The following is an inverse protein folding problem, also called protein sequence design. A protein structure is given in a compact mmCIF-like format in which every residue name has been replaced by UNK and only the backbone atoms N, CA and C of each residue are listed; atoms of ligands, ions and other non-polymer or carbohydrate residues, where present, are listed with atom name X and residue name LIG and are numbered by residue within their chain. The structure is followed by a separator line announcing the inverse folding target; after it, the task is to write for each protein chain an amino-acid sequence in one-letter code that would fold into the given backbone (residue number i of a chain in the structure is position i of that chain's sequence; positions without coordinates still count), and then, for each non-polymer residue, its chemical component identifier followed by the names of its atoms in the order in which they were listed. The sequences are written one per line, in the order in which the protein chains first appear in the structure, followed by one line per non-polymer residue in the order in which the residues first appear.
data_IF_500780793260
#
_entry.id   IF_500780793260
#
_cell.length_a   1.000
_cell.length_b   1.000
_cell.length_c   1.000
_cell.angle_alpha   90.00
_cell.angle_beta   90.00
_cell.angle_gamma   90.00
#
_symmetry.space_group_name_H-M   'P 1'
#
loop_
_entity.id
_entity.type
_entity.pdbx_description
1 polymer ?
#
# COMPACT_ATOMS: atom_id res chain seq x y z
N UNK A 1 -7.27 0.50 -0.38
CA UNK A 1 -7.05 0.67 1.29
C UNK A 1 -6.61 -0.09 2.37
N UNK A 2 -7.37 -1.50 2.24
CA UNK A 2 -6.58 -2.18 2.90
C UNK A 2 -4.90 -2.96 2.88
N UNK A 3 -4.95 -2.99 1.46
CA UNK A 3 -3.24 -2.67 1.34
C UNK A 3 -2.38 -2.18 1.62
N UNK A 4 -2.95 -0.66 1.53
CA UNK A 4 -2.40 0.69 1.81
C UNK A 4 -2.28 0.25 3.62
N UNK A 5 -3.10 -0.15 4.49
CA UNK A 5 -3.39 -0.26 5.76
C UNK A 5 -2.09 -1.50 6.19
N UNK A 6 -2.04 -1.91 5.74
CA UNK A 6 -1.66 -3.14 5.71
C UNK A 6 -0.12 -3.20 6.02
N UNK A 7 0.34 -2.53 4.91
CA UNK A 7 1.80 -1.82 4.50
C UNK A 7 2.27 -0.87 5.35
N UNK A 8 1.49 -0.26 5.80
CA UNK A 8 1.72 0.90 7.08
C UNK A 8 1.90 0.40 8.13
N UNK A 9 0.95 -0.61 8.49
CA UNK A 9 0.86 -1.32 10.01
C UNK A 9 2.21 -2.21 9.63
N UNK A 10 2.84 -2.82 8.59
CA UNK A 10 4.25 -3.69 8.31
C UNK A 10 5.48 -2.41 8.70
N UNK A 11 5.61 -1.96 8.05
CA UNK A 11 6.30 -0.64 8.82
C UNK A 11 6.31 0.38 9.92
N UNK A 12 5.45 0.18 10.60
CA UNK A 12 5.17 0.61 11.64
C UNK A 12 5.94 -0.21 12.80
N UNK A 13 5.49 -1.65 12.50
CA UNK A 13 5.94 -2.81 13.28
C UNK A 13 7.45 -3.26 13.08
N UNK A 14 7.92 -2.65 11.92
CA UNK A 14 9.16 -2.55 11.82
C UNK A 14 10.34 -1.63 12.81
N UNK A 15 9.37 -0.59 12.46
CA UNK A 15 10.04 0.57 13.69
C UNK A 15 9.92 0.53 15.13
N UNK A 16 9.17 -0.36 15.27
CA UNK A 16 9.23 -0.70 16.89
C UNK A 16 10.12 -1.92 17.28
N UNK A 17 10.03 -2.34 16.26
CA UNK A 17 11.55 -3.66 16.33
C UNK A 17 12.52 -3.27 16.54
N UNK A 18 13.09 -2.48 15.50
CA UNK A 18 14.30 -1.45 15.33
C UNK A 18 14.52 -0.90 16.58
N UNK A 19 13.75 -0.41 16.96
CA UNK A 19 13.77 0.29 18.53
C UNK A 19 14.02 -0.53 19.34
N UNK A 20 13.56 -2.39 19.73
CA UNK A 20 14.03 -2.90 20.41
C UNK A 20 15.25 -3.37 20.08
N UNK A 21 15.93 -3.28 19.33
CA UNK A 21 17.55 -3.61 19.13
C UNK A 21 17.83 -4.90 18.35
N UNK A 22 16.47 -5.43 17.97
CA UNK A 22 16.29 -6.79 17.73
C UNK A 22 17.21 -6.91 15.80
N UNK A 23 17.54 -5.71 15.54
CA UNK A 23 18.61 -6.17 14.19
C UNK A 23 19.76 -5.40 14.18
N UNK A 24 20.32 -5.09 15.75
CA UNK A 24 22.01 -4.78 16.25
C UNK A 24 22.83 -5.48 15.40
N UNK A 25 22.59 -6.80 15.18
CA UNK A 25 23.15 -8.13 14.56
C UNK A 25 23.44 -7.86 12.63
N UNK A 26 22.66 -7.49 12.20
CA UNK A 26 22.73 -6.98 10.53
C UNK A 26 23.25 -5.88 9.94
N UNK A 27 23.80 -6.46 8.78
CA UNK A 27 24.97 -5.66 7.71
C UNK A 27 23.75 -4.52 7.57
N UNK A 28 24.79 -3.36 7.31
CA UNK A 28 24.23 -2.28 6.96
C UNK A 28 23.85 -2.06 5.19
N UNK A 29 23.99 -3.49 4.49
CA UNK A 29 23.54 -3.16 3.17
C UNK A 29 22.15 -3.59 3.09
N UNK A 30 21.53 -4.54 4.50
CA UNK A 30 20.28 -4.75 4.28
C UNK A 30 19.46 -3.84 4.65
N UNK A 31 19.84 -2.58 4.54
CA UNK A 31 18.49 -1.43 5.35
C UNK A 31 17.60 -1.13 4.41
N UNK A 32 17.61 -1.41 2.99
CA UNK A 32 16.34 -1.24 2.46
C UNK A 32 14.96 -2.64 2.39
N UNK A 33 16.08 -3.15 2.23
CA UNK A 33 15.18 -4.85 1.70
C UNK A 33 14.20 -5.35 2.95
N UNK A 34 14.71 -5.17 4.40
CA UNK A 34 13.87 -5.86 5.62
C UNK A 34 12.91 -4.70 5.73
N UNK A 35 13.15 -3.32 5.47
CA UNK A 35 11.80 -2.85 6.19
C UNK A 35 10.85 -2.93 4.78
N UNK A 36 11.24 -2.86 3.63
CA UNK A 36 10.33 -3.34 2.65
C UNK A 36 9.42 -4.78 2.57
N UNK A 37 10.21 -6.10 3.26
CA UNK A 37 9.35 -6.63 3.65
C UNK A 37 8.48 -6.98 4.45
N UNK A 38 8.86 -6.15 5.91
CA UNK A 38 7.54 -5.97 6.67
C UNK A 38 6.60 -5.36 6.46
N UNK A 39 6.63 -4.43 5.47
CA UNK A 39 5.44 -3.92 4.42
C UNK A 39 4.87 -4.55 3.47
N UNK A 40 5.59 -5.47 2.96
CA UNK A 40 5.22 -6.07 1.57
C UNK A 40 4.32 -7.72 2.05
N UNK A 41 5.03 -8.28 3.10
CA UNK A 41 4.36 -9.37 3.41
C UNK A 41 2.67 -9.39 3.47
N UNK A 42 2.96 -8.55 4.68
CA UNK A 42 1.33 -8.21 5.14
C UNK A 42 0.11 -7.88 4.08
N UNK A 43 1.12 -6.80 3.03
CA UNK A 43 -0.16 -6.20 1.85
C UNK A 43 0.11 -7.50 1.28
N UNK A 44 0.94 -8.68 0.81
CA UNK A 44 1.10 -9.48 -0.23
C UNK A 44 -0.38 -10.49 0.44
N UNK A 45 -0.50 -10.87 1.78
CA UNK A 45 -1.12 -11.73 2.21
C UNK A 45 -2.68 -11.24 2.46
N UNK A 46 -3.01 -9.54 2.34
CA UNK A 46 -4.00 -9.10 2.05
C UNK A 46 -4.86 -9.05 0.42
N UNK A 47 -3.82 -9.12 -0.43
CA UNK A 47 -3.80 -8.98 -1.86
C UNK A 47 -4.36 -10.49 -1.78
N UNK A 48 -3.83 -11.49 -1.59
CA UNK A 48 -4.31 -12.56 -1.93
C UNK A 48 -5.66 -13.11 -1.10
N UNK A 49 -6.03 -12.50 0.06
CA UNK A 49 -7.24 -13.13 0.39
C UNK A 49 -8.03 -12.28 0.09
N UNK A 50 -7.70 -11.31 -0.81
CA UNK A 50 -8.75 -10.71 -1.39
C UNK A 50 -9.38 -11.47 -2.86
N UNK A 51 -8.08 -11.53 -3.50
CA UNK A 51 -7.84 -12.40 -4.88
C UNK A 51 -9.16 -13.58 -4.26
N UNK A 52 -8.56 -14.55 -3.12
CA UNK A 52 -9.73 -15.53 -2.84
C UNK A 52 -10.82 -15.35 -3.06
N UNK A 53 -11.39 -14.24 -2.14
CA UNK A 53 -12.45 -14.11 -2.14
C UNK A 53 -13.24 -13.59 -3.66
N UNK A 54 -12.60 -13.19 -4.73
CA UNK A 54 -13.25 -12.81 -5.73
C UNK A 54 -13.11 -14.29 -6.59
N UNK A 55 -12.38 -15.38 -6.61
CA UNK A 55 -12.24 -16.44 -7.43
C UNK A 55 -13.34 -17.10 -6.52
N UNK A 56 -13.51 -17.20 -4.97
CA UNK A 56 -14.96 -18.09 -4.68
C UNK A 56 -16.21 -17.26 -5.09
N UNK A 57 -16.54 -15.76 -5.15
CA UNK A 57 -17.35 -15.07 -5.43
C UNK A 57 -18.31 -15.05 -6.88
N UNK A 58 -16.81 -14.95 -8.11
CA UNK A 58 -17.25 -15.07 -9.20
C UNK A 58 -16.86 -16.89 -9.66
N UNK A 59 -18.03 -17.50 -10.08
CA UNK A 59 -17.91 -18.58 -10.65
C UNK A 59 -17.12 -19.16 -12.00
N UNK A 60 -16.68 -17.97 -12.57
CA UNK A 60 -15.81 -18.13 -13.83
C UNK A 60 -14.70 -18.54 -13.88
N UNK A 61 -14.71 -19.27 -14.72
CA UNK A 61 -13.21 -20.18 -15.04
C UNK A 61 -11.80 -19.12 -14.71
N UNK A 62 -10.52 -19.59 -14.61
CA UNK A 62 -9.52 -19.11 -14.71
C UNK A 62 -9.15 -18.32 -15.81
N UNK A 63 -9.78 -17.07 -16.04
CA UNK A 63 -9.41 -16.48 -17.37
C UNK A 63 -8.30 -15.57 -17.31
N UNK A 64 -7.58 -15.22 -18.67
CA UNK A 64 -6.77 -13.91 -18.73
C UNK A 64 -7.21 -13.05 -17.32
N UNK A 65 -8.21 -12.52 -17.44
CA UNK A 65 -8.92 -11.35 -16.67
C UNK A 65 -8.36 -11.62 -14.90
N UNK A 66 -8.21 -12.62 -14.53
CA UNK A 66 -7.86 -13.13 -13.22
C UNK A 66 -6.12 -13.18 -13.14
N UNK A 67 -5.93 -13.54 -14.29
CA UNK A 67 -4.66 -13.30 -13.96
C UNK A 67 -3.65 -12.08 -14.07
N UNK A 68 -4.35 -11.13 -14.80
CA UNK A 68 -3.83 -9.82 -15.31
C UNK A 68 -4.84 -9.09 -13.52
N UNK A 69 -5.61 -9.37 -13.03
CA UNK A 69 -5.65 -8.73 -11.98
C UNK A 69 -4.74 -8.98 -10.75
N UNK A 70 -4.24 -10.63 -10.32
CA UNK A 70 -3.38 -10.95 -9.98
C UNK A 70 -2.04 -10.04 -9.55
N UNK A 71 -1.66 -9.96 -10.73
CA UNK A 71 -0.51 -9.16 -11.65
C UNK A 71 -0.57 -8.13 -10.64
N UNK A 72 -1.68 -7.12 -11.12
CA UNK A 72 -2.34 -5.84 -10.56
C UNK A 72 -1.99 -5.75 -9.15
N UNK A 73 -2.65 -6.24 -8.29
CA UNK A 73 -2.38 -6.68 -6.74
C UNK A 73 -1.49 -6.35 -6.44
N UNK A 74 -0.22 -7.80 -7.06
CA UNK A 74 1.22 -7.84 -6.47
C UNK A 74 2.00 -6.45 -6.95
N UNK A 75 2.06 -6.16 -8.46
CA UNK A 75 2.16 -4.46 -8.61
C UNK A 75 1.76 -3.26 -7.74
N UNK A 76 0.53 -3.61 -7.23
CA UNK A 76 -0.14 -2.55 -6.43
C UNK A 76 0.41 -2.49 -4.79
N UNK A 77 0.39 -4.01 -4.24
CA UNK A 77 1.24 -4.08 -2.55
C UNK A 77 2.70 -3.51 -2.84
N UNK A 78 3.66 -3.58 -3.98
CA UNK A 78 5.24 -3.69 -4.08
C UNK A 78 5.03 -2.12 -4.15
N UNK A 79 4.36 -1.55 -5.07
CA UNK A 79 4.12 0.32 -4.95
C UNK A 79 3.74 0.85 -3.30
N UNK A 80 2.81 0.15 -2.93
CA UNK A 80 2.65 0.77 -1.26
C UNK A 80 3.42 0.69 -0.25
N UNK A 81 4.21 -0.53 -0.54
CA UNK A 81 5.51 -1.10 0.55
C UNK A 81 6.80 -0.41 0.03
N UNK A 82 7.11 0.38 -1.04
CA UNK A 82 7.95 0.87 -1.67
C UNK A 82 7.69 2.41 -0.90
N UNK A 83 6.15 2.95 -1.05
CA UNK A 83 6.34 3.83 -0.20
C UNK A 83 6.19 4.41 1.24
N UNK A 84 5.85 2.88 1.56
CA UNK A 84 6.07 3.16 3.15
C UNK A 84 7.35 2.72 3.83
N UNK A 85 8.29 2.28 2.44
CA UNK A 85 9.70 2.17 3.19
C UNK A 85 10.72 3.52 2.67
N UNK A 86 10.32 4.38 1.86
CA UNK A 86 10.40 5.83 1.85
C UNK A 86 10.30 6.17 2.87
N UNK A 87 8.91 6.65 3.41
CA UNK A 87 8.25 7.58 4.14
C UNK A 87 9.17 7.01 5.84
N UNK A 88 9.45 5.43 5.80
CA UNK A 88 10.31 4.83 7.69
C UNK A 88 11.60 5.73 6.93
N UNK A 89 12.38 6.36 5.84
CA UNK A 89 13.23 7.09 5.77
C UNK A 89 13.35 8.35 6.25
N UNK A 90 12.38 8.97 5.43
CA UNK A 90 12.04 10.59 5.67
C UNK A 90 11.75 10.93 7.30
N UNK A 91 10.47 10.06 7.70
CA UNK A 91 10.45 10.40 8.85
C UNK A 91 11.01 10.20 10.43
N UNK A 92 11.72 10.44 10.94
CA UNK A 92 12.50 9.80 11.93
C UNK A 92 12.20 9.73 13.10
N UNK A 93 11.41 10.06 13.73
CA UNK A 93 10.29 10.00 14.83
C UNK A 93 9.43 8.93 14.38
N UNK A 94 9.26 7.69 15.53
CA UNK A 94 8.47 6.97 15.68
C UNK A 94 6.55 7.51 15.73
N UNK A 95 6.93 8.44 16.48
CA UNK A 95 5.55 8.79 17.21
C UNK A 95 4.67 9.77 15.94
N UNK A 96 5.73 10.49 15.27
CA UNK A 96 5.35 11.22 14.20
C UNK A 96 4.67 10.33 13.02
N UNK A 97 5.40 8.97 13.04
CA UNK A 97 5.07 8.26 12.03
C UNK A 97 3.90 7.52 12.26
N UNK A 98 3.73 7.12 13.73
CA UNK A 98 2.67 6.64 13.56
C UNK A 98 0.99 7.28 13.57
N UNK A 99 0.76 8.82 13.81
CA UNK A 99 0.49 10.06 13.66
C UNK A 99 0.24 10.09 12.15
N UNK A 100 1.06 9.75 11.39
CA UNK A 100 1.11 9.90 10.05
C UNK A 100 0.30 9.05 9.03
N UNK A 101 0.03 7.80 9.53
CA UNK A 101 -0.69 6.96 9.63
C UNK A 101 -1.99 7.11 9.09
N UNK A 102 -3.25 7.51 9.90
CA UNK A 102 -4.47 7.92 9.83
C UNK A 102 -4.59 9.39 8.43
N UNK A 103 -3.80 10.08 8.51
CA UNK A 103 -3.67 11.34 7.46
C UNK A 103 -3.40 10.36 6.20
N UNK A 104 -2.65 10.01 5.86
CA UNK A 104 -2.21 9.28 4.75
C UNK A 104 -3.40 8.15 4.25
N UNK A 105 -4.28 7.07 5.28
CA UNK A 105 -4.83 6.69 5.07
C UNK A 105 -6.45 7.68 4.56
N UNK A 106 -6.64 8.35 5.46
CA UNK A 106 -7.63 9.85 5.27
C UNK A 106 -7.43 10.35 3.86
N UNK A 107 -6.45 10.55 3.35
CA UNK A 107 -5.75 10.99 2.15
C UNK A 107 -6.09 9.85 0.57
N UNK A 108 -5.96 8.62 0.87
CA UNK A 108 -5.73 7.79 0.05
C UNK A 108 -7.56 7.78 0.01
N UNK A 109 -8.34 8.08 1.14
CA UNK A 109 -9.36 8.01 0.80
C UNK A 109 -10.36 8.78 0.61
N UNK A 110 -10.15 9.55 0.26
CA UNK A 110 -10.94 11.28 -0.28
C UNK A 110 -10.11 11.28 -1.39
N UNK A 111 -9.27 10.93 -1.84
CA UNK A 111 -8.73 10.85 -2.91
C UNK A 111 -8.83 9.24 -4.13
N UNK A 112 -9.76 8.59 -3.52
CA UNK A 112 -9.96 7.67 -4.07
C UNK A 112 -11.19 8.05 -5.16
N UNK A 113 -11.61 7.71 -6.72
CA UNK A 113 -12.22 7.76 -7.10
C UNK A 113 -13.95 6.78 -7.07
N UNK A 114 -13.84 5.95 -5.99
CA UNK A 114 -14.34 4.92 -5.46
C UNK A 114 -15.60 5.38 -4.45
N UNK A 115 -15.38 6.78 -3.92
CA UNK A 115 -15.97 6.89 -2.93
C UNK A 115 -17.09 8.00 -3.27
N UNK A 116 -16.42 8.85 -3.87
CA UNK A 116 -16.51 10.26 -4.24
C UNK A 116 -16.14 10.76 -5.39
N UNK A 117 -16.48 11.57 -6.43
CA UNK A 117 -15.50 12.74 -7.57
C UNK A 117 -15.52 13.35 -7.08
N UNK A 118 -14.44 14.07 -6.32
CA UNK A 118 -14.79 15.15 -6.02
C UNK A 118 -13.90 16.80 -6.62
N UNK A 119 -13.84 15.95 -7.59
CA UNK A 119 -13.02 16.82 -8.93
C UNK A 119 -13.69 18.46 -9.17
N UNK A 120 -15.46 18.44 -8.98
CA UNK A 120 -15.95 19.81 -8.74
C UNK A 120 -15.93 20.65 -8.00
N UNK A 121 -15.89 19.92 -6.88
CA UNK A 121 -15.51 20.84 -5.15
C UNK A 121 -14.30 21.38 -5.25
N UNK A 122 -13.46 20.58 -5.49
CA UNK A 122 -12.19 20.80 -5.20
C UNK A 122 -11.01 21.01 -5.71
N UNK A 123 -10.78 22.16 -5.91
CA UNK A 123 -9.53 23.03 -7.33
C UNK A 123 -8.21 22.46 -7.01
N UNK A 124 -7.89 21.85 -8.01
CA UNK A 124 -6.57 21.12 -8.10
C UNK A 124 -6.58 19.55 -7.88
N UNK A 125 -8.06 19.22 -7.51
CA UNK A 125 -8.37 17.93 -7.11
C UNK A 125 -7.72 16.58 -8.43
N UNK A 126 -7.70 16.74 -9.50
CA UNK A 126 -6.70 16.60 -10.39
C UNK A 126 -5.55 16.15 -10.16
N UNK A 127 -4.83 17.17 -9.37
CA UNK A 127 -3.49 16.89 -9.76
C UNK A 127 -3.02 16.33 -8.12
N UNK A 128 -3.74 16.69 -6.98
CA UNK A 128 -3.56 16.16 -5.62
C UNK A 128 -3.75 14.40 -5.75
N UNK A 129 -4.70 14.14 -6.71
CA UNK A 129 -5.25 12.91 -6.55
C UNK A 129 -4.07 11.84 -7.58
N UNK A 130 -3.19 12.39 -8.31
CA UNK A 130 -2.09 11.56 -8.82
C UNK A 130 -1.08 11.26 -7.52
N UNK A 131 -1.09 11.98 -6.30
CA UNK A 131 -0.47 11.60 -5.49
C UNK A 131 -0.77 10.12 -4.50
N UNK A 132 -2.00 10.02 -4.48
CA UNK A 132 -2.74 8.63 -4.13
C UNK A 132 -2.82 7.43 -4.77
N UNK A 133 -2.08 6.60 -3.91
CA UNK A 133 -1.71 5.26 -5.11
C UNK A 133 -3.01 4.32 -5.20
N UNK A 134 -4.44 5.01 -4.56
CA UNK A 134 -5.83 4.15 -4.83
C UNK A 134 -5.71 4.52 -6.55
N UNK A 135 -5.76 5.90 -6.90
CA UNK A 135 -5.67 6.37 -8.36
C UNK A 135 -5.10 5.79 -9.38
N UNK A 136 -4.00 5.08 -9.22
CA UNK A 136 -3.09 4.56 -10.21
C UNK A 136 -3.72 2.89 -10.05
N UNK A 137 -3.97 2.39 -9.28
CA UNK A 137 -5.10 1.19 -9.23
C UNK A 137 -5.98 1.35 -10.52
N UNK A 138 -6.87 2.27 -10.15
CA UNK A 138 -7.68 2.48 -11.27
C UNK A 138 -7.05 2.45 -12.57
N UNK A 139 -6.52 3.30 -12.55
CA UNK A 139 -5.89 3.80 -14.01
C UNK A 139 -4.77 2.70 -14.69
N UNK A 140 -4.28 2.05 -14.02
CA UNK A 140 -3.89 0.80 -14.55
C UNK A 140 -5.54 -0.46 -14.75
N UNK A 141 -6.29 -0.67 -13.68
CA UNK A 141 -7.64 -1.35 -13.96
C UNK A 141 -8.30 -0.94 -15.30
N UNK A 142 -8.54 -0.12 -15.46
CA UNK A 142 -9.14 1.08 -16.74
C UNK A 142 -8.26 0.55 -18.16
N UNK A 143 -7.00 0.25 -17.94
CA UNK A 143 -6.05 -0.40 -18.96
C UNK A 143 -6.05 -1.90 -19.71
N UNK A 144 -7.27 -2.33 -19.04
CA UNK A 144 -7.31 -3.51 -19.22
C UNK A 144 -8.91 -4.16 -19.39
#
# INVERSE_FOLDING_TARGET
LFIMLTALAGSSQFRHDAKKGRFLLRRPDEKLFVPFLYSYLPALFIAAAALLSLVISTTTPLNAFLIAETALFIIFAALCSLICTLLTRLVHSSIAYDALIPVILLFCLLYSPVLMDLSDFIPGYNLLSWLAPTKWYFALYNLF
#
